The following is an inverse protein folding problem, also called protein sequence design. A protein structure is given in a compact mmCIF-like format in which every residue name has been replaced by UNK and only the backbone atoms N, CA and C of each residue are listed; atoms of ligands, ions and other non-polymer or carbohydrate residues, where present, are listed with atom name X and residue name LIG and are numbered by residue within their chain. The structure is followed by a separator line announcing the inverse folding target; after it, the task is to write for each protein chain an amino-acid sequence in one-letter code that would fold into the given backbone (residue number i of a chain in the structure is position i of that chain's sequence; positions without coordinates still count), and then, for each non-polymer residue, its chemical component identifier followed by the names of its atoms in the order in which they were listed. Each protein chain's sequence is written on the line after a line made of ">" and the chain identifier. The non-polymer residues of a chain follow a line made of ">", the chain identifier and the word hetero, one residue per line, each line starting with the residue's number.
data_IF_234594456988
#
_entry.id   IF_234594456988
#
_cell.length_a   1.000
_cell.length_b   1.000
_cell.length_c   1.000
_cell.angle_alpha   90.00
_cell.angle_beta   90.00
_cell.angle_gamma   90.00
#
_symmetry.space_group_name_H-M   'P 1'
#
loop_
_entity.id
_entity.type
_entity.pdbx_description
1 polymer ?
#
# COMPACT_ATOMS: atom_id res chain seq x y z
N UNK A 1 33.90 18.26 -20.12
CA UNK A 1 32.99 17.55 -19.65
C UNK A 1 32.27 17.86 -18.59
N UNK A 2 30.96 17.88 -18.18
CA UNK A 2 30.62 18.04 -17.19
C UNK A 2 30.12 17.24 -16.71
N UNK A 3 30.74 17.06 -15.18
CA UNK A 3 30.85 16.27 -14.33
C UNK A 3 29.19 17.15 -13.44
N UNK A 4 28.02 16.64 -13.42
CA UNK A 4 27.01 17.27 -12.35
C UNK A 4 26.58 16.01 -11.73
N UNK A 5 27.43 16.06 -10.64
CA UNK A 5 26.60 15.62 -9.27
C UNK A 5 25.42 16.22 -9.06
N UNK A 6 24.07 15.59 -9.04
CA UNK A 6 22.86 15.92 -8.20
C UNK A 6 22.73 14.80 -7.41
N UNK A 7 23.25 15.38 -6.22
CA UNK A 7 22.95 13.86 -5.21
C UNK A 7 20.83 14.76 -4.53
N UNK A 8 20.53 14.66 -5.57
CA UNK A 8 18.98 15.08 -4.68
C UNK A 8 18.68 14.12 -3.21
N UNK A 9 19.04 15.08 -2.29
CA UNK A 9 18.29 15.15 -0.75
C UNK A 9 16.74 15.87 -1.08
N UNK A 10 15.86 14.65 -1.24
CA UNK A 10 14.71 14.48 -1.04
C UNK A 10 14.59 14.64 0.06
N UNK A 11 14.66 15.62 1.16
CA UNK A 11 14.16 15.89 2.66
C UNK A 11 12.59 15.28 2.28
N UNK A 12 11.89 14.63 2.28
CA UNK A 12 10.51 14.60 2.40
C UNK A 12 10.25 14.34 3.74
N UNK A 13 10.00 16.11 4.40
CA UNK A 13 9.38 15.92 5.42
C UNK A 13 8.05 15.13 5.92
N UNK A 14 8.55 13.99 6.27
CA UNK A 14 7.79 13.08 7.10
C UNK A 14 7.24 13.83 7.71
N UNK A 15 5.69 14.23 7.66
CA UNK A 15 5.16 14.88 8.47
C UNK A 15 4.32 13.36 9.75
N UNK A 16 5.11 12.76 10.17
CA UNK A 16 4.70 11.98 11.16
C UNK A 16 3.52 12.74 11.83
N UNK A 17 2.07 12.35 11.13
CA UNK A 17 1.62 12.35 11.53
C UNK A 17 1.14 12.20 13.17
N UNK A 18 0.98 12.98 14.17
CA UNK A 18 0.51 13.03 15.35
C UNK A 18 -0.58 11.74 15.56
N UNK A 19 -0.18 10.67 15.46
CA UNK A 19 -0.92 9.78 15.91
C UNK A 19 -1.22 9.95 17.37
N UNK A 20 -1.94 11.16 17.41
CA UNK A 20 -2.76 10.57 18.75
C UNK A 20 -2.99 9.57 19.57
N UNK A 21 -1.92 8.98 20.61
CA UNK A 21 -1.78 8.17 21.35
C UNK A 21 -3.39 8.19 22.02
N UNK A 22 -4.19 7.47 21.95
CA UNK A 22 -5.34 7.82 22.45
C UNK A 22 -5.02 7.68 24.06
N UNK A 23 -4.71 8.36 24.73
CA UNK A 23 -4.44 8.33 26.24
C UNK A 23 -5.72 8.61 26.95
N UNK A 24 -6.75 7.38 26.87
CA UNK A 24 -8.01 7.45 27.29
C UNK A 24 -9.09 6.92 26.72
N UNK A 25 -9.17 6.14 26.07
CA UNK A 25 -10.18 5.19 25.09
C UNK A 25 -10.22 3.69 25.70
N UNK A 26 -11.06 3.44 26.60
CA UNK A 26 -11.14 2.12 26.75
C UNK A 26 -11.94 1.41 25.86
N UNK A 27 -10.91 0.40 25.27
CA UNK A 27 -12.00 0.15 24.14
C UNK A 27 -10.66 -1.06 23.01
N UNK A 28 -11.49 -1.80 22.64
CA UNK A 28 -10.42 -2.41 21.48
C UNK A 28 -10.45 -2.44 20.34
N UNK A 29 -9.95 -1.73 19.38
CA UNK A 29 -10.03 -1.45 18.18
C UNK A 29 -9.26 -2.57 17.17
N UNK A 30 -9.97 -2.70 16.78
CA UNK A 30 -9.55 -3.97 15.48
C UNK A 30 -9.72 -3.35 14.05
N UNK A 31 -8.29 -3.85 13.22
CA UNK A 31 -8.07 -3.54 11.81
C UNK A 31 -8.58 -4.55 10.82
N UNK A 32 -9.39 -4.09 9.70
CA UNK A 32 -10.04 -5.23 9.16
C UNK A 32 -8.67 -5.74 8.02
N UNK A 33 -8.30 -6.75 7.84
CA UNK A 33 -7.82 -6.98 6.55
C UNK A 33 -7.54 -6.63 5.17
N UNK A 34 -9.11 -6.31 4.69
CA UNK A 34 -9.42 -5.81 3.84
C UNK A 34 -9.23 -4.81 3.28
N UNK A 35 -8.87 -3.91 4.49
CA UNK A 35 -8.98 -2.53 4.23
C UNK A 35 -7.29 -2.10 4.20
N UNK A 36 -6.94 -3.03 4.88
CA UNK A 36 -5.28 -3.37 4.86
C UNK A 36 -4.60 -3.58 3.66
N UNK A 37 -5.37 -4.27 2.76
CA UNK A 37 -5.01 -5.15 1.59
C UNK A 37 -5.09 -4.10 0.77
N UNK A 38 -6.26 -3.41 0.58
CA UNK A 38 -6.56 -1.95 -0.30
C UNK A 38 -5.34 -0.95 -0.32
N UNK A 39 -5.02 -0.77 1.19
CA UNK A 39 -4.33 0.66 1.15
C UNK A 39 -2.88 0.00 0.98
N UNK A 40 -2.53 -1.18 1.15
CA UNK A 40 -1.17 -1.38 0.64
C UNK A 40 -0.96 -1.98 -0.54
N UNK A 41 -2.24 -1.70 -1.59
CA UNK A 41 -2.24 -2.34 -2.96
C UNK A 41 -2.23 -1.21 -3.46
N UNK A 42 -3.28 0.24 -3.25
CA UNK A 42 -2.71 1.55 -3.35
C UNK A 42 -1.33 1.94 -3.45
N UNK A 43 -0.65 1.83 -2.35
CA UNK A 43 0.76 2.45 -2.39
C UNK A 43 1.93 1.48 -2.65
N UNK A 44 1.85 0.51 -3.45
CA UNK A 44 2.57 -0.53 -3.87
C UNK A 44 2.42 -0.22 -5.24
N UNK A 45 1.07 0.74 -5.64
CA UNK A 45 1.20 1.27 -7.59
C UNK A 45 1.49 2.57 -7.34
N UNK A 46 1.70 3.04 -6.34
CA UNK A 46 2.46 4.65 -6.51
C UNK A 46 4.08 4.06 -6.54
N UNK A 47 4.70 3.27 -5.84
CA UNK A 47 6.15 2.87 -7.07
C UNK A 47 6.22 2.83 -8.13
N UNK A 48 7.40 4.12 -8.68
CA UNK A 48 7.89 3.37 -9.68
C UNK A 48 8.41 2.41 -10.09
N UNK A 49 7.93 1.79 -11.29
CA UNK A 49 8.22 0.27 -11.92
C UNK A 49 7.07 -0.35 -11.77
N UNK A 50 5.99 -0.43 -10.54
CA UNK A 50 4.90 -1.46 -10.24
C UNK A 50 3.99 -0.98 -11.31
N UNK A 51 3.75 -1.77 -12.75
CA UNK A 51 2.65 -1.47 -13.30
C UNK A 51 1.60 -2.43 -12.60
N UNK A 52 1.94 -3.49 -12.42
CA UNK A 52 0.20 -4.56 -11.75
C UNK A 52 0.69 -5.48 -11.24
N UNK A 53 0.05 -5.46 -10.07
CA UNK A 53 -0.30 -6.56 -8.78
C UNK A 53 -0.51 -7.82 -8.96
N UNK A 54 -0.23 -9.15 -8.54
CA UNK A 54 -0.77 -10.24 -8.62
C UNK A 54 0.15 -11.16 -9.64
N UNK A 55 -0.21 -12.47 -9.80
CA UNK A 55 0.13 -13.19 -10.67
C UNK A 55 -0.45 -13.47 -12.01
N UNK A 56 0.45 -13.95 -12.95
CA UNK A 56 -0.37 -14.10 -14.69
C UNK A 56 -2.12 -13.67 -14.77
N UNK A 57 -2.66 -14.90 -14.01
CA UNK A 57 -3.73 -14.94 -14.25
C UNK A 57 -4.78 -13.92 -13.46
N UNK A 58 -4.15 -13.78 -13.03
CA UNK A 58 -4.91 -12.67 -11.96
C UNK A 58 -5.12 -11.03 -13.05
N UNK A 59 -3.92 -10.87 -13.13
CA UNK A 59 -3.39 -9.68 -13.72
C UNK A 59 -4.69 -9.70 -14.90
N UNK A 60 -4.50 -10.57 -15.56
CA UNK A 60 -5.17 -10.91 -16.62
C UNK A 60 -7.26 -10.52 -16.30
N UNK A 61 -7.53 -11.22 -15.40
CA UNK A 61 -8.62 -10.93 -14.96
C UNK A 61 -9.03 -9.09 -14.23
N UNK A 62 -7.71 -9.20 -13.62
CA UNK A 62 -7.59 -7.77 -13.16
C UNK A 62 -8.05 -6.44 -14.32
N UNK A 63 -7.00 -6.79 -15.74
CA UNK A 63 -7.33 -5.61 -16.65
C UNK A 63 -8.60 -5.74 -17.05
N UNK A 64 -9.08 -6.81 -17.46
CA UNK A 64 -10.65 -6.88 -17.82
C UNK A 64 -11.57 -6.10 -16.73
N UNK A 65 -11.74 -6.29 -15.31
CA UNK A 65 -12.15 -5.72 -13.79
C UNK A 65 -11.86 -4.45 -14.50
N UNK A 66 -10.58 -3.83 -14.69
CA UNK A 66 -10.48 -2.54 -14.56
C UNK A 66 -10.87 -1.96 -16.06
N UNK A 67 -10.96 -2.29 -16.87
CA UNK A 67 -11.43 -1.67 -18.42
C UNK A 67 -13.10 -1.42 -17.95
N UNK A 68 -14.01 -1.83 -17.23
CA UNK A 68 -15.16 -1.52 -16.74
C UNK A 68 -15.65 -0.86 -15.04
N UNK A 69 -14.38 -0.39 -14.80
CA UNK A 69 -14.11 0.80 -14.00
C UNK A 69 -13.98 -0.23 -12.64
N UNK A 70 -14.12 -1.58 -12.51
CA UNK A 70 -14.56 -2.49 -10.81
C UNK A 70 -13.18 -3.11 -10.44
N UNK A 71 -12.44 -2.18 -10.46
CA UNK A 71 -10.74 -1.74 -9.97
C UNK A 71 -10.43 -2.48 -8.78
N UNK A 72 -9.78 -3.65 -8.65
CA UNK A 72 -9.73 -4.56 -7.52
C UNK A 72 -8.30 -3.67 -6.94
N UNK A 73 -8.85 -2.74 -5.65
CA UNK A 73 -6.96 -2.32 -5.20
C UNK A 73 -6.75 -3.02 -3.93
N UNK A 74 -6.56 -4.25 -3.37
CA UNK A 74 -6.23 -4.91 -2.71
C UNK A 74 -5.86 -6.39 -3.52
N UNK A 75 -5.93 -6.72 -4.95
CA UNK A 75 -5.35 -7.40 -5.51
C UNK A 75 -4.00 -7.61 -5.49
N UNK A 76 -3.60 -8.73 -5.39
CA UNK A 76 -1.94 -9.21 -5.86
C UNK A 76 -1.56 -8.67 -4.29
N UNK A 77 -2.14 -8.57 -2.65
CA UNK A 77 -1.62 -8.05 -1.92
C UNK A 77 -2.25 -9.34 -0.92
N UNK A 78 -1.12 -10.12 0.43
CA UNK A 78 -1.49 -11.12 1.41
C UNK A 78 -1.91 -10.20 1.95
N UNK A 79 -2.67 -9.88 3.02
CA UNK A 79 -2.31 -9.51 3.95
C UNK A 79 -2.80 -9.90 5.64
N UNK A 80 -2.22 -10.27 6.60
CA UNK A 80 -2.30 -11.02 7.94
C UNK A 80 -2.24 -10.18 8.86
N UNK A 81 -3.48 -9.54 9.73
CA UNK A 81 -3.12 -8.53 10.77
C UNK A 81 -3.37 -9.56 12.25
N UNK A 82 -1.95 -8.85 12.95
CA UNK A 82 -2.30 -9.25 13.92
C UNK A 82 -2.76 -8.20 15.19
N UNK A 83 -2.47 -8.55 16.66
CA UNK A 83 -2.94 -7.31 17.20
C UNK A 83 -2.25 -5.98 17.68
N UNK A 84 -0.83 -5.98 17.25
CA UNK A 84 0.46 -5.40 17.48
C UNK A 84 0.74 -4.51 16.01
N UNK A 85 0.98 -5.67 14.97
CA UNK A 85 1.63 -5.63 13.51
C UNK A 85 0.75 -5.68 12.46
N UNK A 86 1.05 -5.88 11.34
CA UNK A 86 0.57 -6.41 10.45
C UNK A 86 1.84 -6.98 9.42
N UNK A 87 1.43 -8.03 8.59
CA UNK A 87 2.00 -8.38 7.63
C UNK A 87 1.11 -8.29 6.70
N UNK A 88 1.49 -7.63 5.47
CA UNK A 88 1.59 -7.49 4.10
C UNK A 88 2.88 -8.11 3.02
N UNK A 89 2.45 -9.04 2.40
CA UNK A 89 3.20 -9.64 0.97
C UNK A 89 2.51 -9.18 -0.20
N UNK A 90 3.46 -8.82 -1.27
CA UNK A 90 2.75 -8.38 -2.24
C UNK A 90 3.67 -9.13 -3.48
N UNK A 91 2.57 -9.83 -4.45
CA UNK A 91 2.60 -10.81 -5.66
C UNK A 91 2.34 -10.22 -6.90
#
# INVERSE_FOLDING_TARGET
>A
MADTTTNLTAATTRSAGTHASAAGTSGKTTIDDTVVSKVAGIAAREVNGVHSLGGGAARAIGAIRDAIGQRDHGQGVKVEVGEKQVAADVV
#
